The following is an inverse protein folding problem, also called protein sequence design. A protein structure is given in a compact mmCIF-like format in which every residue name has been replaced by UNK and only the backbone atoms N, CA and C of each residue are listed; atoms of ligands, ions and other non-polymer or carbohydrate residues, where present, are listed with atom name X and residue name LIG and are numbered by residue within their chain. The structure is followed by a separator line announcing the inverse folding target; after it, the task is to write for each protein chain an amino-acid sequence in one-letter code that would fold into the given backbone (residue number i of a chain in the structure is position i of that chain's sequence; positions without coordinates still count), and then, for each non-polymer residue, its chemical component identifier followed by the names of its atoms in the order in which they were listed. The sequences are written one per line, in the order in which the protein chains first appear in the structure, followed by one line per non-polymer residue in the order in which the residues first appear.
data_IF_578029091337
#
_entry.id   IF_578029091337
#
_cell.length_a   1.000
_cell.length_b   1.000
_cell.length_c   1.000
_cell.angle_alpha   90.00
_cell.angle_beta   90.00
_cell.angle_gamma   90.00
#
_symmetry.space_group_name_H-M   'P 1'
#
loop_
_entity.id
_entity.type
_entity.pdbx_description
1 polymer ?
#
# COMPACT_ATOMS: atom_id res chain seq x y z
N UNK A 1 1.65 16.56 24.02
CA UNK A 1 2.16 16.53 22.58
C UNK A 1 2.42 15.30 22.33
N UNK A 2 1.27 14.95 21.24
CA UNK A 2 1.07 13.17 20.97
C UNK A 2 2.42 13.39 19.71
N UNK A 3 2.99 11.84 19.84
CA UNK A 3 4.34 11.84 19.00
C UNK A 3 3.59 11.11 18.00
N UNK A 4 4.11 10.61 16.60
CA UNK A 4 3.59 10.66 15.61
C UNK A 4 3.12 8.68 16.06
N UNK A 5 1.92 8.36 15.84
CA UNK A 5 2.32 6.92 15.88
C UNK A 5 2.66 5.81 15.50
N UNK A 6 3.30 5.02 15.81
CA UNK A 6 4.34 4.35 15.00
C UNK A 6 3.17 2.93 14.04
N UNK A 7 2.84 3.48 12.96
CA UNK A 7 2.21 2.60 12.12
C UNK A 7 2.88 1.22 12.14
N UNK A 8 4.06 0.84 11.71
CA UNK A 8 4.22 -0.41 11.62
C UNK A 8 3.81 -1.78 11.69
N UNK A 9 3.25 -1.48 13.11
CA UNK A 9 2.66 -2.67 13.67
C UNK A 9 1.39 -3.02 13.31
N UNK A 10 0.67 -2.24 12.60
CA UNK A 10 -0.47 -2.40 11.72
C UNK A 10 0.05 -2.41 10.46
N UNK A 11 0.93 -2.22 9.53
CA UNK A 11 1.37 -2.36 8.43
C UNK A 11 1.66 -3.25 8.40
N UNK A 12 3.18 -3.47 8.56
CA UNK A 12 3.22 -5.07 8.20
C UNK A 12 2.73 -5.89 8.16
N UNK A 13 1.85 -6.35 9.40
CA UNK A 13 0.98 -7.62 9.31
C UNK A 13 -0.29 -8.05 7.68
N UNK A 14 -0.72 -6.05 7.95
CA UNK A 14 -1.20 -6.11 6.60
C UNK A 14 -0.93 -6.07 5.10
N UNK A 15 0.58 -5.68 4.61
CA UNK A 15 1.16 -6.15 3.89
C UNK A 15 1.28 -7.63 3.69
N UNK A 16 1.88 -8.35 4.56
CA UNK A 16 2.31 -9.94 4.75
C UNK A 16 1.13 -10.15 4.60
N UNK A 17 -0.34 -9.73 5.07
CA UNK A 17 -1.60 -10.90 4.65
C UNK A 17 -2.00 -10.80 3.12
N UNK A 18 -1.54 -9.11 2.81
CA UNK A 18 -1.85 -8.97 1.55
C UNK A 18 -0.72 -10.03 0.19
N UNK A 19 0.29 -10.19 0.67
CA UNK A 19 1.17 -10.77 -0.37
C UNK A 19 1.32 -12.21 0.13
N UNK A 20 0.52 -12.49 0.79
CA UNK A 20 -0.29 -14.24 0.41
C UNK A 20 -1.42 -14.44 -0.23
N UNK A 21 -2.29 -13.21 -0.20
CA UNK A 21 -3.25 -13.64 -1.19
C UNK A 21 -2.89 -13.29 -2.69
N UNK A 22 -2.05 -12.13 -2.66
CA UNK A 22 -1.42 -11.50 -4.43
C UNK A 22 -0.88 -13.02 -4.86
N UNK A 23 -0.39 -13.66 -3.99
CA UNK A 23 0.61 -15.10 -4.50
C UNK A 23 -0.69 -16.11 -5.05
N UNK A 24 -1.29 -16.33 -4.08
CA UNK A 24 -2.16 -17.23 -4.50
C UNK A 24 -3.36 -17.07 -5.48
N UNK A 25 -3.75 -15.75 -5.64
CA UNK A 25 -5.32 -15.63 -6.59
C UNK A 25 -4.77 -16.38 -7.49
N UNK A 26 -5.43 -16.78 -8.17
CA UNK A 26 -5.25 -17.05 -9.53
C UNK A 26 -5.05 -16.15 -10.56
N UNK A 27 -3.99 -16.32 -11.99
CA UNK A 27 -3.84 -15.34 -12.40
C UNK A 27 -4.65 -15.48 -13.95
N UNK A 28 -4.91 -14.69 -14.63
CA UNK A 28 -6.48 -15.31 -15.99
C UNK A 28 -5.84 -14.44 -16.57
N UNK A 29 -6.30 -14.73 -17.97
CA UNK A 29 -5.83 -14.00 -19.66
C UNK A 29 -7.34 -13.36 -19.50
N UNK A 30 -7.59 -11.93 -19.90
CA UNK A 30 -8.77 -11.16 -19.70
C UNK A 30 -8.57 -10.66 -21.43
N UNK A 31 -9.41 -10.52 -22.12
CA UNK A 31 -9.60 -9.76 -23.29
C UNK A 31 -10.18 -8.19 -22.78
N UNK A 32 -9.61 -7.47 -22.12
CA UNK A 32 -10.66 -6.31 -21.66
C UNK A 32 -10.78 -5.21 -22.93
N UNK A 33 -11.94 -4.77 -23.07
CA UNK A 33 -12.04 -3.17 -24.29
C UNK A 33 -11.49 -2.14 -24.26
N UNK A 34 -11.09 -2.41 -25.59
CA UNK A 34 -9.73 -1.67 -25.51
C UNK A 34 -8.28 -2.37 -25.60
N UNK A 35 -7.84 -3.25 -24.93
CA UNK A 35 -6.95 -4.17 -24.89
C UNK A 35 -6.93 -5.78 -24.81
N UNK A 36 -6.75 -6.36 -25.78
CA UNK A 36 -6.38 -7.73 -25.89
C UNK A 36 -5.37 -8.08 -24.98
N UNK A 37 -5.67 -9.25 -24.48
CA UNK A 37 -4.67 -10.38 -23.62
C UNK A 37 -3.96 -9.82 -22.64
N UNK A 38 -4.36 -9.21 -21.38
CA UNK A 38 -4.26 -8.83 -20.40
C UNK A 38 -4.15 -9.52 -19.12
N UNK A 39 -3.33 -9.86 -18.76
CA UNK A 39 -2.72 -10.81 -16.86
C UNK A 39 -3.79 -10.50 -16.31
N UNK A 40 -4.51 -10.45 -15.12
CA UNK A 40 -5.25 -9.95 -14.46
C UNK A 40 -5.26 -11.43 -13.20
N UNK A 41 -5.32 -10.60 -12.21
CA UNK A 41 -5.78 -11.41 -11.00
C UNK A 41 -7.16 -11.69 -11.09
N UNK A 42 -7.54 -13.27 -10.78
CA UNK A 42 -9.12 -13.70 -10.11
C UNK A 42 -9.26 -14.11 -9.39
N UNK A 43 -9.33 -13.05 -8.10
CA UNK A 43 -10.10 -13.70 -6.74
C UNK A 43 -10.70 -14.74 -6.61
N UNK A 44 -10.88 -15.63 -6.03
CA UNK A 44 -11.90 -16.44 -5.79
C UNK A 44 -13.10 -15.71 -4.51
N UNK A 45 -14.04 -16.06 -4.04
CA UNK A 45 -14.59 -15.51 -3.09
C UNK A 45 -14.07 -15.30 -1.74
N UNK A 46 -13.22 -16.16 -1.31
CA UNK A 46 -12.24 -16.26 -0.17
C UNK A 46 -11.14 -15.00 -0.18
N UNK A 47 -10.85 -15.02 -1.41
CA UNK A 47 -9.88 -13.87 -1.67
C UNK A 47 -10.21 -12.68 -1.43
N UNK A 48 -11.35 -12.33 -2.18
CA UNK A 48 -12.38 -10.85 -2.15
C UNK A 48 -12.75 -10.74 -0.54
N UNK A 49 -13.22 -11.55 0.18
CA UNK A 49 -13.69 -11.54 1.51
C UNK A 49 -12.23 -11.16 2.30
N UNK A 50 -11.28 -11.66 2.18
CA UNK A 50 -10.57 -11.45 2.67
C UNK A 50 -9.44 -9.82 2.59
N UNK A 51 -9.93 -9.41 1.44
CA UNK A 51 -9.60 -8.07 0.83
C UNK A 51 -10.31 -7.29 1.37
N UNK A 52 -11.58 -7.33 1.66
CA UNK A 52 -12.68 -6.44 1.90
C UNK A 52 -12.23 -5.93 3.46
N UNK A 53 -11.86 -7.52 3.81
CA UNK A 53 -11.99 -7.42 5.80
C UNK A 53 -10.51 -6.33 6.39
N UNK A 54 -9.28 -6.73 4.81
CA UNK A 54 -8.15 -5.76 4.63
C UNK A 54 -7.94 -4.52 4.35
N UNK A 55 -9.10 -3.81 3.45
CA UNK A 55 -9.91 -2.75 3.34
C UNK A 55 -10.87 -2.41 4.65
N UNK A 56 -11.22 -2.51 4.89
CA UNK A 56 -11.78 -2.10 6.63
C UNK A 56 -10.63 -1.93 7.71
N UNK A 57 -9.41 -2.66 8.17
CA UNK A 57 -8.61 -2.65 8.39
C UNK A 57 -7.40 -1.37 8.08
N UNK A 58 -7.52 -1.47 6.81
CA UNK A 58 -7.01 -0.28 6.44
C UNK A 58 -7.82 0.89 6.24
N UNK A 59 -8.87 1.42 6.36
CA UNK A 59 -9.47 2.37 6.40
C UNK A 59 -9.57 2.73 7.76
N UNK A 60 -9.71 1.81 9.22
CA UNK A 60 -9.20 1.82 10.36
C UNK A 60 -8.42 2.93 10.89
N UNK A 61 -7.14 2.23 10.13
CA UNK A 61 -5.84 2.80 10.05
C UNK A 61 -5.94 4.02 9.98
N UNK A 62 -6.34 4.49 8.74
CA UNK A 62 -5.69 5.91 8.40
C UNK A 62 -7.09 6.61 8.96
N UNK A 63 -7.64 6.69 9.18
CA UNK A 63 -9.00 7.05 10.32
C UNK A 63 -7.68 7.57 11.76
N UNK A 64 -7.25 6.24 12.46
CA UNK A 64 -6.21 6.65 13.28
C UNK A 64 -5.30 7.90 12.77
N UNK A 65 -4.17 7.47 11.90
CA UNK A 65 -3.45 7.98 11.67
C UNK A 65 -3.62 9.83 11.36
N UNK A 66 -4.80 9.79 10.25
CA UNK A 66 -4.64 11.26 9.54
C UNK A 66 -4.79 12.43 10.58
N UNK A 67 -5.33 12.17 12.07
CA UNK A 67 -5.29 13.48 12.94
C UNK A 67 -4.25 13.12 13.29
N UNK A 68 -2.92 12.30 13.73
CA UNK A 68 -1.52 12.51 14.17
C UNK A 68 -0.72 13.50 13.07
N UNK A 69 -1.33 13.48 11.93
CA UNK A 69 -0.82 14.26 11.09
C UNK A 69 -0.95 15.99 11.16
N UNK A 70 -1.61 16.47 11.89
CA UNK A 70 -2.16 17.65 11.88
C UNK A 70 -1.30 18.65 12.37
N UNK A 71 0.22 18.19 13.02
CA UNK A 71 0.94 19.20 13.10
C UNK A 71 2.45 18.63 12.29
N UNK A 72 2.30 18.48 11.37
CA UNK A 72 3.73 18.08 10.22
C UNK A 72 3.15 18.68 8.93
N UNK A 73 4.85 19.51 8.65
CA UNK A 73 4.98 20.04 7.70
C UNK A 73 3.44 20.06 6.17
N UNK A 74 3.00 20.84 5.67
CA UNK A 74 2.10 20.68 4.74
C UNK A 74 2.20 19.89 3.83
N UNK A 75 3.46 19.96 2.79
CA UNK A 75 4.28 19.09 1.71
C UNK A 75 4.42 17.56 2.32
N UNK A 76 4.59 17.33 3.32
CA UNK A 76 4.74 15.89 4.05
C UNK A 76 3.72 15.08 4.33
N UNK A 77 2.68 15.77 4.90
CA UNK A 77 1.44 15.57 4.80
C UNK A 77 0.35 15.01 4.42
N UNK A 78 0.30 16.05 2.77
CA UNK A 78 -0.01 15.72 1.30
C UNK A 78 0.65 14.07 0.68
N UNK A 79 2.06 13.75 0.96
CA UNK A 79 2.80 13.21 0.49
C UNK A 79 2.46 11.88 1.37
N UNK A 80 2.16 11.93 2.27
CA UNK A 80 1.79 10.52 2.98
C UNK A 80 0.68 10.19 3.03
N UNK A 81 -0.71 11.51 2.94
CA UNK A 81 -2.19 10.96 2.29
C UNK A 81 -2.10 10.47 0.93
N UNK A 82 -1.16 10.99 0.03
CA UNK A 82 -1.42 10.58 -1.84
C UNK A 82 -0.82 8.65 -1.25
N UNK A 83 0.38 8.09 -1.20
CA UNK A 83 1.11 7.33 -0.45
C UNK A 83 -0.24 6.25 -0.31
N UNK A 84 -0.73 6.32 1.36
CA UNK A 84 -2.06 5.72 1.48
C UNK A 84 -3.15 5.57 0.81
N UNK A 85 -3.30 6.38 -0.50
CA UNK A 85 -4.42 6.45 -1.73
C UNK A 85 -4.27 5.60 -2.03
N UNK A 86 -2.69 5.58 -2.99
CA UNK A 86 -2.00 4.37 -3.65
C UNK A 86 -2.61 3.50 -3.50
N UNK A 87 -1.53 2.83 -2.12
CA UNK A 87 -2.11 1.46 -1.36
C UNK A 87 -2.87 1.08 -1.04
N UNK A 88 -4.25 1.41 -0.77
CA UNK A 88 -5.68 1.67 -0.89
C UNK A 88 -6.37 0.97 -2.26
N UNK A 89 -5.82 2.12 -3.50
CA UNK A 89 -6.66 1.62 -4.92
C UNK A 89 -5.66 0.44 -5.13
N UNK A 90 -4.79 0.32 -4.64
CA UNK A 90 -3.80 -1.47 -5.10
C UNK A 90 -5.06 -1.99 -4.51
N UNK A 91 -5.22 -2.22 -3.65
CA UNK A 91 -5.88 -3.51 -2.40
C UNK A 91 -7.51 -3.24 -3.72
N UNK A 92 -8.11 -2.47 -3.65
CA UNK A 92 -8.93 -2.28 -4.22
C UNK A 92 -9.42 -2.88 -5.57
N UNK A 93 -8.37 -2.30 -6.41
CA UNK A 93 -8.24 -2.82 -7.73
C UNK A 93 -8.21 -4.67 -7.52
N UNK A 94 -7.47 -5.21 -6.89
CA UNK A 94 -7.22 -6.44 -6.30
C UNK A 94 -8.39 -7.19 -6.38
N UNK A 95 -9.28 -6.54 -5.23
CA UNK A 95 -11.16 -7.19 -5.51
C UNK A 95 -11.60 -7.12 -6.44
N UNK A 96 -11.94 -6.20 -6.75
CA UNK A 96 -12.11 -6.02 -7.95
C UNK A 96 -11.79 -6.69 -9.55
N UNK A 97 -10.85 -7.40 -9.25
CA UNK A 97 -10.23 -7.97 -10.72
C UNK A 97 -10.27 -6.84 -12.00
N UNK A 98 -9.77 -5.69 -11.60
CA UNK A 98 -9.39 -4.83 -12.52
C UNK A 98 -8.43 -4.14 -12.76
N UNK A 99 -7.31 -5.55 -12.29
CA UNK A 99 -5.98 -5.28 -12.05
C UNK A 99 -5.23 -5.45 -13.83
N UNK A 100 -4.28 -4.57 -14.63
CA UNK A 100 -3.73 -4.35 -15.22
C UNK A 100 -2.14 -5.15 -14.49
N UNK A 101 -2.08 -6.49 -14.64
CA UNK A 101 -0.79 -7.22 -13.75
C UNK A 101 0.52 -7.30 -15.14
N UNK A 102 0.10 -7.38 -16.60
CA UNK A 102 0.69 -6.79 -17.66
C UNK A 102 0.54 -7.69 -19.15
N UNK A 103 1.08 -7.15 -20.02
CA UNK A 103 0.54 -8.08 -21.65
C UNK A 103 0.73 -9.11 -21.49
N UNK A 104 0.26 -10.15 -21.56
CA UNK A 104 0.61 -11.69 -21.66
C UNK A 104 1.38 -11.98 -22.96
N UNK A 105 2.57 -12.29 -22.95
CA UNK A 105 3.27 -12.35 -23.85
C UNK A 105 3.85 -14.09 -24.29
N UNK A 106 4.74 -14.06 -25.43
CA UNK A 106 5.82 -15.31 -24.82
C UNK A 106 6.75 -15.02 -23.80
N UNK A 107 7.34 -14.15 -23.25
CA UNK A 107 8.02 -13.71 -22.00
C UNK A 107 7.48 -14.55 -20.94
N UNK A 108 6.20 -14.10 -20.85
CA UNK A 108 4.96 -14.18 -19.44
C UNK A 108 3.83 -15.20 -19.48
N UNK A 109 4.22 -16.61 -19.72
CA UNK A 109 3.23 -17.51 -20.28
C UNK A 109 1.94 -17.61 -19.35
N UNK A 110 2.54 -17.50 -18.18
CA UNK A 110 1.11 -17.62 -16.91
C UNK A 110 1.34 -16.58 -16.17
N UNK A 111 1.94 -14.82 -16.58
CA UNK A 111 1.52 -13.96 -15.79
C UNK A 111 1.97 -13.72 -14.18
N UNK A 112 2.97 -14.46 -14.34
CA UNK A 112 3.89 -14.64 -12.71
C UNK A 112 4.57 -13.27 -12.89
N UNK A 113 5.33 -13.02 -13.98
CA UNK A 113 6.48 -11.93 -14.02
C UNK A 113 5.34 -10.85 -13.64
N UNK A 114 4.30 -10.67 -14.45
CA UNK A 114 3.22 -9.62 -13.96
C UNK A 114 3.03 -9.54 -12.38
N UNK A 115 2.68 -10.57 -11.85
CA UNK A 115 2.15 -10.81 -10.64
C UNK A 115 3.70 -10.53 -9.41
N UNK A 116 4.78 -10.67 -9.61
CA UNK A 116 6.00 -10.14 -9.17
C UNK A 116 6.42 -8.92 -9.50
N UNK A 117 6.36 -8.13 -10.38
CA UNK A 117 6.14 -7.23 -10.84
C UNK A 117 5.43 -6.24 -9.81
N UNK A 118 3.71 -6.71 -10.08
CA UNK A 118 2.71 -5.62 -9.33
C UNK A 118 3.12 -5.88 -7.65
N UNK A 119 3.36 -7.19 -6.98
CA UNK A 119 3.80 -7.24 -5.98
C UNK A 119 5.37 -6.09 -5.07
N UNK A 120 5.74 -6.24 -6.28
CA UNK A 120 7.29 -5.46 -5.74
C UNK A 120 7.02 -3.82 -5.96
N UNK A 121 5.76 -3.52 -6.54
CA UNK A 121 5.24 -2.28 -6.88
C UNK A 121 4.93 -1.52 -5.40
N UNK A 122 3.67 -2.78 -4.84
CA UNK A 122 3.43 -2.32 -3.54
C UNK A 122 4.46 -2.19 -2.72
N UNK A 123 5.40 -3.04 -2.29
CA UNK A 123 6.15 -2.84 -1.10
C UNK A 123 7.00 -2.03 -1.27
N UNK A 124 7.14 -1.31 -2.35
CA UNK A 124 8.37 -0.20 -2.91
C UNK A 124 7.20 1.26 -2.09
N UNK A 125 5.63 1.00 -2.47
CA UNK A 125 4.98 1.69 -1.78
C UNK A 125 4.64 1.93 -0.57
N UNK A 126 5.04 0.59 0.25
CA UNK A 126 5.04 0.69 2.01
C UNK A 126 6.48 1.14 2.13
N UNK A 127 7.30 0.89 1.83
CA UNK A 127 8.31 1.17 2.13
C UNK A 127 8.92 2.60 2.23
N UNK A 128 8.21 3.12 1.21
CA UNK A 128 8.05 4.74 0.94
C UNK A 128 7.62 5.32 2.18
N UNK A 129 6.28 4.89 2.12
CA UNK A 129 5.37 5.14 3.52
C UNK A 129 5.85 5.12 4.60
N UNK A 130 6.51 3.86 5.19
CA UNK A 130 7.52 3.56 6.26
C UNK A 130 8.92 4.59 6.74
N UNK A 131 9.16 4.83 5.76
CA UNK A 131 10.04 6.24 5.28
C UNK A 131 9.75 7.55 6.01
N UNK A 132 8.95 7.90 5.25
CA UNK A 132 8.25 8.89 5.83
C UNK A 132 7.56 9.02 6.84
N UNK A 133 6.97 8.39 7.67
CA UNK A 133 6.54 7.83 8.95
C UNK A 133 7.65 8.28 10.03
N UNK A 134 8.92 7.60 10.14
CA UNK A 134 10.23 7.81 10.13
C UNK A 134 10.34 9.40 10.32
N UNK A 135 10.72 10.02 9.38
CA UNK A 135 10.79 10.93 8.99
C UNK A 135 10.07 11.88 9.97
N UNK A 136 9.03 11.80 9.77
CA UNK A 136 7.21 12.82 10.91
C UNK A 136 7.94 12.68 11.94
N UNK A 137 7.94 11.23 12.54
CA UNK A 137 8.16 11.22 13.75
C UNK A 137 9.91 11.96 14.50
N UNK A 138 10.73 11.46 13.59
CA UNK A 138 11.83 12.08 14.22
C UNK A 138 12.02 13.76 14.55
N UNK A 139 11.39 14.20 13.05
CA UNK A 139 11.61 15.91 13.28
C UNK A 139 10.61 16.62 14.13
N UNK A 140 9.57 15.44 15.20
CA UNK A 140 8.85 15.96 16.08
C UNK A 140 9.43 15.41 17.65
N UNK A 141 10.81 15.26 17.48
CA UNK A 141 11.43 15.21 19.04
C UNK A 141 12.28 16.65 18.84
N UNK A 142 12.13 17.00 20.22
CA UNK A 142 12.30 18.62 20.73
C UNK A 142 14.34 18.34 20.57
N UNK A 143 14.37 18.94 20.03
CA UNK A 143 16.32 19.72 20.18
C UNK A 143 16.01 19.66 21.80
N UNK A 144 17.28 19.34 21.77
CA UNK A 144 18.22 19.25 23.33
C UNK A 144 18.03 20.51 24.20
N UNK A 145 17.65 20.99 24.84
CA UNK A 145 17.38 22.42 25.51
C UNK A 145 18.91 22.83 26.36
N UNK A 146 19.48 23.21 25.40
CA UNK A 146 20.83 23.27 25.86
C UNK A 146 21.80 24.07 24.79
N UNK A 147 21.62 24.98 24.55
CA UNK A 147 22.63 26.26 24.89
C UNK A 147 22.52 27.90 23.95
N UNK A 148 21.71 28.42 24.33
CA UNK A 148 21.42 29.77 24.88
C UNK A 148 23.17 30.18 25.52
N UNK A 149 23.99 30.39 24.52
CA UNK A 149 24.96 31.49 25.85
C UNK A 149 25.81 33.00 24.72
N UNK A 150 25.68 33.51 25.28
CA UNK A 150 26.14 35.05 24.97
C UNK A 150 26.99 35.00 23.48
#
# INVERSE_FOLDING_TARGET
MTHAKDITGILFPLVERWKTIARTTPVVRKDLPGASSEWCFSPRTEDERALMEMLETWDRMEDSILPDLAGTPPLKQAEFREILRIIRHKLDLNRRNRHFVGYSGKSDPDGETGRAHFMASMERTVHHLIKLNGEISSARKPGDPGKTSH
#
